data_IF_146203936407
#
_entry.id   IF_146203936407
#
_cell.length_a   1.000
_cell.length_b   1.000
_cell.length_c   1.000
_cell.angle_alpha   90.00
_cell.angle_beta   90.00
_cell.angle_gamma   90.00
#
_symmetry.space_group_name_H-M   'P 1'
#
loop_
_entity.id
_entity.type
_entity.pdbx_description
1 polymer ?
#
# COMPACT_ATOMS: atom_id res chain seq x y z
N UNK A 1 4.30 -10.44 -31.97
CA UNK A 1 3.10 -10.29 -31.20
C UNK A 1 2.01 -11.49 -31.09
N UNK A 2 2.11 -11.80 -29.78
CA UNK A 2 1.19 -13.10 -29.65
C UNK A 2 -0.06 -12.19 -29.19
N UNK A 3 -0.48 -12.51 -30.28
CA UNK A 3 -2.26 -12.39 -30.59
C UNK A 3 -2.60 -13.75 -29.63
N UNK A 4 -3.44 -13.17 -27.91
CA UNK A 4 -3.90 -14.17 -27.88
C UNK A 4 -5.44 -14.69 -28.18
N UNK A 5 -5.75 -15.90 -28.70
CA UNK A 5 -7.02 -16.20 -29.32
C UNK A 5 -8.00 -16.13 -28.68
N UNK A 6 -7.80 -15.96 -27.53
CA UNK A 6 -8.96 -16.13 -26.35
C UNK A 6 -9.46 -14.89 -25.93
N UNK A 7 -8.63 -13.77 -26.29
CA UNK A 7 -9.22 -12.42 -25.58
C UNK A 7 -10.50 -11.82 -26.30
N UNK A 8 -11.17 -12.40 -25.51
CA UNK A 8 -12.83 -11.64 -26.21
C UNK A 8 -13.19 -10.84 -25.07
N UNK A 9 -14.27 -10.55 -25.19
CA UNK A 9 -15.08 -9.49 -24.49
C UNK A 9 -15.77 -10.30 -22.93
N UNK A 10 -16.22 -11.56 -23.34
CA UNK A 10 -16.36 -12.77 -22.58
C UNK A 10 -15.71 -12.57 -21.26
N UNK A 11 -14.34 -12.77 -21.77
CA UNK A 11 -12.90 -13.17 -21.16
C UNK A 11 -12.58 -11.64 -19.94
N UNK A 12 -12.84 -10.73 -20.54
CA UNK A 12 -12.71 -9.52 -20.11
C UNK A 12 -13.74 -9.28 -18.54
N UNK A 13 -15.05 -9.78 -18.96
CA UNK A 13 -16.03 -9.83 -18.25
C UNK A 13 -15.74 -10.81 -16.87
N UNK A 14 -15.15 -11.75 -17.82
CA UNK A 14 -15.13 -13.04 -16.37
C UNK A 14 -13.94 -12.44 -15.29
N UNK A 15 -12.90 -11.91 -15.89
CA UNK A 15 -12.48 -11.24 -15.05
C UNK A 15 -12.58 -10.34 -14.13
N UNK A 16 -13.97 -9.40 -14.83
CA UNK A 16 -14.17 -8.27 -14.03
C UNK A 16 -15.19 -9.26 -13.02
N UNK A 17 -15.78 -9.95 -13.02
CA UNK A 17 -17.18 -10.82 -11.98
C UNK A 17 -15.96 -11.74 -11.08
N UNK A 18 -15.59 -12.00 -11.52
CA UNK A 18 -14.15 -12.56 -10.78
C UNK A 18 -13.56 -11.73 -9.49
N UNK A 19 -13.53 -9.91 -9.62
CA UNK A 19 -12.57 -9.21 -8.94
C UNK A 19 -11.59 -9.45 -9.16
N UNK A 20 -11.05 -9.47 -10.70
CA UNK A 20 -9.50 -9.08 -10.82
C UNK A 20 -9.98 -8.35 -12.37
N UNK A 21 -10.14 -7.20 -12.17
CA UNK A 21 -10.26 -5.72 -12.63
C UNK A 21 -8.91 -5.54 -13.48
N UNK A 22 -7.87 -5.84 -13.53
CA UNK A 22 -6.52 -5.94 -12.98
C UNK A 22 -5.64 -6.49 -14.65
N UNK A 23 -6.58 -7.74 -14.86
CA UNK A 23 -6.44 -8.68 -15.98
C UNK A 23 -7.32 -8.44 -17.31
N UNK A 24 -8.84 -7.96 -16.81
CA UNK A 24 -9.72 -7.48 -17.50
C UNK A 24 -9.30 -5.90 -18.10
N UNK A 25 -8.71 -5.32 -17.81
CA UNK A 25 -8.59 -4.32 -18.22
C UNK A 25 -7.89 -4.11 -19.69
N UNK A 26 -6.04 -4.64 -19.78
CA UNK A 26 -5.62 -4.59 -20.62
C UNK A 26 -6.26 -5.62 -21.76
N UNK A 27 -7.38 -6.47 -21.54
CA UNK A 27 -8.19 -7.29 -22.92
C UNK A 27 -9.69 -5.93 -23.76
N UNK A 28 -10.22 -5.68 -22.27
CA UNK A 28 -11.04 -4.39 -22.89
C UNK A 28 -10.29 -3.39 -23.93
N UNK A 29 -8.81 -2.90 -23.97
CA UNK A 29 -7.69 -2.01 -24.45
C UNK A 29 -7.62 -2.50 -25.98
N UNK A 30 -7.21 -3.65 -25.46
CA UNK A 30 -7.23 -4.31 -26.95
C UNK A 30 -8.22 -4.04 -27.82
N UNK A 31 -8.96 -5.20 -27.50
CA UNK A 31 -10.62 -4.76 -28.25
C UNK A 31 -10.81 -3.84 -28.89
N UNK A 32 -10.86 -2.69 -28.17
CA UNK A 32 -11.04 -1.33 -28.59
C UNK A 32 -10.14 -0.76 -29.85
N UNK A 33 -8.47 -0.95 -29.21
CA UNK A 33 -7.84 -0.57 -30.02
C UNK A 33 -8.21 -1.75 -31.66
N UNK A 34 -8.52 -2.99 -31.70
CA UNK A 34 -8.55 -3.75 -32.78
C UNK A 34 -9.63 -3.33 -33.65
N UNK A 35 -10.76 -2.22 -33.03
CA UNK A 35 -11.69 -1.10 -33.83
C UNK A 35 -12.86 -1.45 -33.59
N UNK A 36 -13.25 -2.76 -32.33
CA UNK A 36 -14.39 -3.05 -31.80
C UNK A 36 -14.96 -2.01 -30.95
N UNK A 37 -15.50 -0.88 -31.54
CA UNK A 37 -16.15 0.60 -31.00
C UNK A 37 -17.50 -0.08 -30.51
N UNK A 38 -17.40 -1.01 -29.69
CA UNK A 38 -18.67 -1.60 -29.04
C UNK A 38 -18.95 -0.44 -27.94
N UNK A 39 -19.74 -0.08 -27.23
CA UNK A 39 -20.23 0.60 -26.29
C UNK A 39 -20.19 -0.76 -25.08
N UNK A 40 -20.23 -1.80 -25.16
CA UNK A 40 -20.21 -2.93 -23.67
C UNK A 40 -18.58 -2.60 -23.64
N UNK A 41 -17.73 -2.42 -24.70
CA UNK A 41 -16.38 -2.73 -24.62
C UNK A 41 -16.32 -1.29 -23.74
N UNK A 42 -16.75 -0.29 -23.95
CA UNK A 42 -16.33 1.41 -23.39
C UNK A 42 -16.95 1.13 -21.97
N UNK A 43 -17.93 0.48 -21.32
CA UNK A 43 -18.80 0.26 -20.40
C UNK A 43 -17.68 -0.80 -19.37
N UNK A 44 -17.59 -1.94 -20.19
CA UNK A 44 -16.61 -2.77 -19.44
C UNK A 44 -15.07 -2.12 -18.82
N UNK A 45 -14.48 -1.22 -19.71
CA UNK A 45 -13.03 -0.20 -19.52
C UNK A 45 -13.31 0.88 -18.55
N UNK A 46 -14.60 1.25 -18.37
CA UNK A 46 -14.88 2.04 -17.44
C UNK A 46 -15.15 1.27 -16.25
N UNK A 47 -15.86 0.77 -15.95
CA UNK A 47 -15.94 -0.14 -14.67
C UNK A 47 -14.26 -0.81 -14.09
N UNK A 48 -13.55 -1.31 -15.37
CA UNK A 48 -12.38 -1.78 -14.99
C UNK A 48 -11.21 -1.17 -13.82
N UNK A 49 -11.49 0.38 -14.74
CA UNK A 49 -10.85 1.66 -14.19
C UNK A 49 -11.90 1.90 -12.38
N UNK A 50 -12.92 1.83 -12.43
CA UNK A 50 -13.75 2.42 -11.11
C UNK A 50 -13.38 1.35 -9.77
N UNK A 51 -13.19 0.36 -10.64
CA UNK A 51 -12.88 -1.21 -9.21
C UNK A 51 -11.47 -0.68 -9.14
N UNK A 52 -10.55 -0.44 -9.79
CA UNK A 52 -8.75 -0.36 -9.33
C UNK A 52 -8.76 0.76 -8.89
N UNK A 53 -9.49 1.55 -9.15
CA UNK A 53 -9.18 3.19 -8.05
C UNK A 53 -9.78 2.56 -6.99
N UNK A 54 -11.05 1.92 -6.73
CA UNK A 54 -11.63 1.75 -5.17
C UNK A 54 -10.99 0.66 -4.49
N UNK A 55 -9.90 -0.17 -5.18
CA UNK A 55 -9.10 -0.94 -4.26
C UNK A 55 -7.77 -0.41 -4.31
N UNK A 56 -7.62 0.72 -5.33
CA UNK A 56 -6.41 1.74 -4.76
C UNK A 56 -6.56 2.47 -3.44
N UNK A 57 -7.67 2.94 -3.17
CA UNK A 57 -8.14 3.88 -1.97
C UNK A 57 -8.60 2.83 -1.00
N UNK A 58 -8.70 2.26 -1.02
CA UNK A 58 -9.28 0.99 0.18
C UNK A 58 -7.51 0.96 0.94
N UNK A 59 -6.69 0.27 -0.29
CA UNK A 59 -5.09 -0.22 0.43
C UNK A 59 -4.82 0.82 1.12
N UNK A 60 -4.69 2.54 0.27
CA UNK A 60 -3.83 3.51 0.83
C UNK A 60 -4.55 4.17 1.94
N UNK A 61 -6.04 3.98 2.42
CA UNK A 61 -6.58 4.35 3.69
C UNK A 61 -6.02 3.22 4.95
N UNK A 62 -5.94 1.83 4.40
CA UNK A 62 -5.63 0.66 5.02
C UNK A 62 -3.47 0.85 5.59
N UNK A 63 -3.41 1.72 4.55
CA UNK A 63 -1.53 1.93 4.61
C UNK A 63 -1.66 2.95 5.99
N UNK A 64 -2.64 4.05 5.65
CA UNK A 64 -2.71 5.66 6.63
C UNK A 64 -2.52 4.80 8.16
N UNK A 65 -3.66 4.02 8.19
CA UNK A 65 -4.20 3.74 9.75
C UNK A 65 -2.97 2.88 10.13
N UNK A 66 -2.22 1.87 9.12
CA UNK A 66 -0.77 1.31 9.54
C UNK A 66 0.00 2.32 10.38
N UNK A 67 0.28 2.93 9.36
CA UNK A 67 0.90 4.50 9.58
C UNK A 67 0.95 4.85 11.05
N UNK A 68 -0.32 5.34 11.08
CA UNK A 68 -0.78 6.01 12.41
C UNK A 68 -0.70 4.83 13.47
N UNK A 69 -1.08 4.00 13.57
CA UNK A 69 -0.19 2.87 14.61
C UNK A 69 1.46 2.60 14.76
N UNK A 70 2.08 2.84 13.94
CA UNK A 70 3.29 2.74 13.75
C UNK A 70 4.06 3.94 14.45
N UNK A 71 3.32 5.11 14.42
CA UNK A 71 3.71 6.46 15.03
C UNK A 71 3.14 6.73 16.11
N UNK A 72 2.32 5.91 16.47
CA UNK A 72 1.74 6.16 17.80
C UNK A 72 3.00 5.00 18.55
N UNK A 73 2.63 3.89 18.15
CA UNK A 73 4.18 3.03 18.57
C UNK A 73 5.31 3.91 19.03
N UNK A 74 5.53 4.07 18.00
CA UNK A 74 7.53 5.03 18.02
C UNK A 74 6.87 5.90 18.96
N UNK A 75 6.09 6.68 18.93
CA UNK A 75 6.52 7.97 20.21
C UNK A 75 6.07 7.54 21.46
N UNK A 76 5.60 6.14 21.76
CA UNK A 76 5.40 5.37 23.24
C UNK A 76 6.79 5.43 23.57
N UNK A 77 7.21 4.22 22.34
CA UNK A 77 8.98 3.78 22.67
C UNK A 77 9.68 4.70 22.92
N UNK A 78 10.17 5.91 22.20
CA UNK A 78 10.69 7.03 22.12
C UNK A 78 10.61 8.43 23.08
N UNK A 79 9.49 8.01 23.83
CA UNK A 79 9.47 9.06 24.93
C UNK A 79 9.16 10.42 25.09
N UNK A 80 8.26 10.85 23.58
CA UNK A 80 7.98 12.17 23.40
C UNK A 80 6.65 12.16 24.23
N UNK A 81 6.58 12.03 25.82
CA UNK A 81 6.04 13.23 26.51
C UNK A 81 6.95 14.32 26.66
N UNK A 82 6.01 15.27 26.36
CA UNK A 82 6.85 16.63 26.86
C UNK A 82 7.78 16.68 28.10
N UNK A 83 9.44 16.74 28.42
CA UNK A 83 9.79 16.53 29.94
C UNK A 83 9.02 17.30 30.66
N UNK A 84 8.95 16.57 31.64
CA UNK A 84 8.68 17.65 32.85
C UNK A 84 10.00 18.09 33.53
N UNK A 85 9.58 19.34 33.18
CA UNK A 85 10.99 20.38 33.93
C UNK A 85 11.31 19.70 35.39
N UNK A 86 12.03 19.16 35.87
CA UNK A 86 12.57 18.70 36.88
C UNK A 86 14.61 18.41 36.91
N UNK A 87 14.97 19.42 37.92
CA UNK A 87 16.64 19.88 37.75
C UNK A 87 17.26 18.51 37.56
N UNK A 88 18.35 18.86 37.09
CA UNK A 88 19.65 18.00 37.03
C UNK A 88 20.74 17.60 38.26
N UNK A 89 20.79 16.54 38.40
CA UNK A 89 21.97 15.83 39.21
C UNK A 89 22.17 14.26 39.45
N UNK A 90 24.25 14.37 39.29
CA UNK A 90 24.61 13.39 38.74
C UNK A 90 24.28 11.77 38.68
N UNK A 91 24.99 10.67 38.48
CA UNK A 91 26.13 10.06 38.38
C UNK A 91 26.46 9.32 37.42
N UNK A 92 27.54 8.85 36.56
CA UNK A 92 27.29 7.88 35.23
C UNK A 92 28.14 6.65 35.92
N UNK A 93 27.94 5.46 35.15
CA UNK A 93 28.43 4.34 35.48
C UNK A 93 28.04 3.42 33.78
N UNK A 94 28.88 3.32 33.32
CA UNK A 94 29.48 2.19 31.89
C UNK A 94 28.56 1.31 31.92
N UNK A 95 27.66 1.40 31.08
CA UNK A 95 27.35 0.24 30.25
C UNK A 95 26.31 0.12 28.80
N UNK A 96 27.27 0.27 27.89
CA UNK A 96 26.72 0.17 26.61
C UNK A 96 27.59 -0.37 25.88
N UNK A 97 27.78 -1.36 24.89
CA UNK A 97 27.35 -1.38 23.62
C UNK A 97 26.49 -2.68 23.44
N UNK A 98 25.22 -2.85 23.99
CA UNK A 98 24.41 -3.52 23.15
C UNK A 98 22.95 -2.84 23.43
N UNK A 99 22.51 -2.83 22.09
CA UNK A 99 21.31 -2.07 21.61
C UNK A 99 20.20 -2.97 22.60
N UNK A 100 19.30 -1.94 23.69
CA UNK A 100 18.75 -2.81 24.42
C UNK A 100 17.23 -3.10 23.49
N UNK A 101 16.34 -4.00 24.41
CA UNK A 101 15.15 -4.35 23.63
C UNK A 101 14.63 -3.69 22.88
N UNK A 102 14.91 -2.17 23.32
CA UNK A 102 13.83 -1.30 23.08
C UNK A 102 13.97 -0.53 21.54
N UNK A 103 15.91 -0.15 21.50
CA UNK A 103 16.27 -0.17 20.51
C UNK A 103 16.46 -0.76 19.39
N UNK A 104 16.15 -2.09 19.16
CA UNK A 104 16.12 -2.93 18.33
C UNK A 104 14.84 -3.52 18.29
N UNK A 105 13.41 -2.85 18.70
CA UNK A 105 12.16 -2.89 18.50
C UNK A 105 12.11 -1.74 17.32
N UNK A 106 13.09 -0.39 18.07
CA UNK A 106 12.53 0.55 17.35
C UNK A 106 12.80 0.90 15.88
N UNK A 107 14.51 0.38 15.68
CA UNK A 107 14.96 0.05 14.68
C UNK A 107 14.14 -0.73 13.42
N UNK A 108 13.56 -1.77 13.91
CA UNK A 108 12.79 -2.55 12.94
C UNK A 108 11.66 -1.84 12.67
N UNK A 109 10.83 -0.63 13.28
CA UNK A 109 9.84 -0.05 13.30
C UNK A 109 10.45 1.14 12.32
N UNK A 110 10.95 1.62 12.58
CA UNK A 110 11.89 2.66 11.43
C UNK A 110 12.42 2.47 9.85
N UNK A 111 12.44 1.00 10.18
CA UNK A 111 12.95 0.31 8.75
C UNK A 111 11.67 -0.21 7.94
N UNK A 112 10.67 -0.53 8.77
CA UNK A 112 9.67 -0.73 8.23
C UNK A 112 8.44 0.60 7.90
N UNK A 113 8.61 1.87 8.61
CA UNK A 113 8.42 2.74 8.23
C UNK A 113 8.82 3.33 6.75
N UNK A 114 10.50 3.10 6.61
CA UNK A 114 10.90 4.04 5.31
C UNK A 114 10.78 2.90 4.17
N UNK A 115 10.39 1.46 4.29
CA UNK A 115 10.07 0.54 3.21
C UNK A 115 8.59 0.92 2.86
N UNK A 116 7.50 1.38 3.65
CA UNK A 116 6.41 2.08 2.98
C UNK A 116 5.83 3.30 2.76
N UNK A 117 6.96 4.47 3.07
CA UNK A 117 7.14 5.79 1.97
C UNK A 117 7.73 5.81 1.09
N UNK A 118 9.19 4.34 0.54
CA UNK A 118 9.37 4.25 -0.73
C UNK A 118 8.60 3.54 -1.41
N UNK A 119 7.38 3.04 -1.23
CA UNK A 119 6.16 2.43 -1.75
C UNK A 119 5.29 2.47 -2.37
N UNK A 120 5.13 4.47 -2.40
CA UNK A 120 4.33 5.09 -2.46
C UNK A 120 4.79 5.70 -4.00
#
# INVERSE_FOLDING_TARGET
MVENPLETETLARLYLSQGHPEKALPIFERLLAQGMERESLRQGLLQCRAALARAGREANVDDKKRLRILERMLARLTGSAPPPEEPPAPTPALAAPRPSASERRLAVLQDLLKRLERAR
#
